data_IF_406880847606
#
_entry.id   IF_406880847606
#
_cell.length_a   1.000
_cell.length_b   1.000
_cell.length_c   1.000
_cell.angle_alpha   90.00
_cell.angle_beta   90.00
_cell.angle_gamma   90.00
#
_symmetry.space_group_name_H-M   'P 1'
#
loop_
_entity.id
_entity.type
_entity.pdbx_description
1 polymer ?
#
# COMPACT_ATOMS: atom_id res chain seq x y z
N UNK A 1 -30.44 12.87 -49.52
CA UNK A 1 -29.27 11.87 -48.96
C UNK A 1 -28.08 13.36 -49.06
N UNK A 2 -27.79 13.46 -47.58
CA UNK A 2 -26.37 14.67 -47.50
C UNK A 2 -25.33 13.81 -46.52
N UNK A 3 -24.21 13.70 -47.47
CA UNK A 3 -23.70 12.93 -46.63
C UNK A 3 -22.66 13.62 -45.83
N UNK A 4 -23.11 13.16 -44.32
CA UNK A 4 -22.17 14.17 -43.46
C UNK A 4 -20.87 13.65 -43.43
N UNK A 5 -19.63 14.03 -43.56
CA UNK A 5 -18.34 13.79 -43.17
C UNK A 5 -17.84 14.68 -41.80
N UNK A 6 -17.34 13.35 -40.75
CA UNK A 6 -17.52 13.50 -39.79
C UNK A 6 -15.85 14.36 -39.91
N UNK A 7 -15.65 15.32 -39.54
CA UNK A 7 -14.38 15.71 -39.69
C UNK A 7 -13.73 15.60 -38.00
N UNK A 8 -12.75 14.64 -37.56
CA UNK A 8 -12.30 14.01 -36.51
C UNK A 8 -10.47 15.44 -36.26
N UNK A 9 -11.07 16.26 -35.57
CA UNK A 9 -10.21 17.55 -35.32
C UNK A 9 -9.10 16.78 -34.91
N UNK A 10 -8.00 16.72 -35.35
CA UNK A 10 -6.36 16.12 -34.54
C UNK A 10 -6.31 17.20 -33.58
N UNK A 11 -6.14 17.48 -32.86
CA UNK A 11 -6.11 18.13 -31.57
C UNK A 11 -4.17 17.54 -31.65
N UNK A 12 -3.04 18.03 -32.03
CA UNK A 12 -2.04 18.02 -32.11
C UNK A 12 -1.93 18.20 -30.27
N UNK A 13 -1.38 17.82 -29.68
CA UNK A 13 -1.32 17.49 -28.51
C UNK A 13 0.16 17.84 -27.96
N UNK A 14 0.78 19.41 -27.72
CA UNK A 14 1.85 20.00 -27.57
C UNK A 14 2.43 19.21 -26.31
N UNK A 15 3.68 18.31 -26.49
CA UNK A 15 4.44 18.03 -25.27
C UNK A 15 4.92 18.70 -24.94
N UNK A 16 5.11 19.33 -23.63
CA UNK A 16 6.25 20.52 -23.15
C UNK A 16 7.20 19.61 -23.42
N UNK A 17 8.46 20.17 -24.24
CA UNK A 17 9.76 19.59 -24.05
C UNK A 17 10.13 19.51 -22.69
N UNK A 18 10.36 18.40 -22.21
CA UNK A 18 11.25 17.87 -20.79
C UNK A 18 12.72 18.61 -21.09
N UNK A 19 12.27 19.77 -19.67
CA UNK A 19 13.74 20.26 -20.03
C UNK A 19 14.39 20.05 -18.91
N UNK A 20 15.91 19.52 -19.80
CA UNK A 20 16.78 19.07 -19.38
C UNK A 20 17.21 19.59 -17.80
N UNK A 21 17.82 19.07 -16.83
CA UNK A 21 18.09 19.13 -15.43
C UNK A 21 19.47 20.55 -15.96
N UNK A 22 19.50 21.24 -15.73
CA UNK A 22 20.88 22.24 -15.65
C UNK A 22 21.88 21.14 -15.07
N UNK A 23 23.38 21.17 -15.53
CA UNK A 23 24.33 20.16 -15.10
C UNK A 23 24.47 20.71 -13.99
N UNK A 24 24.47 21.49 -13.08
CA UNK A 24 25.37 21.74 -11.73
C UNK A 24 23.60 21.20 -10.20
N UNK A 25 22.79 20.92 -11.25
CA UNK A 25 21.67 19.86 -10.03
C UNK A 25 21.71 18.69 -10.56
N UNK A 26 22.77 18.01 -11.16
CA UNK A 26 22.31 16.73 -11.38
C UNK A 26 22.50 15.63 -10.19
N UNK A 27 21.39 14.62 -10.00
CA UNK A 27 21.79 13.95 -9.24
C UNK A 27 23.14 12.47 -8.57
N UNK A 28 23.71 12.36 -7.72
CA UNK A 28 24.99 11.84 -7.52
C UNK A 28 25.46 10.42 -8.63
N UNK A 29 24.34 10.04 -9.13
CA UNK A 29 23.72 8.97 -9.61
C UNK A 29 24.04 8.98 -11.43
N UNK A 30 23.85 10.31 -11.78
CA UNK A 30 23.68 11.14 -13.10
C UNK A 30 25.01 11.33 -13.49
N UNK A 31 25.45 10.69 -14.26
CA UNK A 31 26.88 11.62 -14.77
C UNK A 31 26.46 12.42 -16.43
N UNK A 32 25.50 13.33 -16.43
CA UNK A 32 24.88 13.58 -17.77
C UNK A 32 24.39 13.08 -18.95
N UNK A 33 25.13 12.08 -18.91
CA UNK A 33 24.56 10.85 -20.01
C UNK A 33 24.36 9.84 -20.05
N UNK A 34 24.61 8.71 -18.70
CA UNK A 34 24.40 7.61 -17.83
C UNK A 34 23.87 7.71 -16.91
N UNK A 35 22.93 6.58 -16.55
CA UNK A 35 22.64 6.54 -14.91
C UNK A 35 23.01 5.34 -14.48
N UNK A 36 24.40 5.59 -13.38
CA UNK A 36 24.66 4.79 -12.64
C UNK A 36 23.46 3.88 -11.60
N UNK A 37 22.79 2.71 -11.77
CA UNK A 37 21.98 2.21 -11.65
C UNK A 37 22.25 1.93 -9.81
N UNK A 38 23.85 1.36 -9.77
CA UNK A 38 23.81 1.05 -8.14
C UNK A 38 24.21 2.50 -7.32
N UNK A 39 24.73 3.48 -7.90
CA UNK A 39 24.49 4.49 -7.29
C UNK A 39 23.01 5.34 -6.77
N UNK A 40 21.59 5.15 -8.17
CA UNK A 40 20.53 5.32 -7.84
C UNK A 40 19.66 4.14 -7.03
N UNK A 41 20.07 3.11 -6.99
CA UNK A 41 19.32 2.41 -6.08
C UNK A 41 19.72 2.64 -4.25
N UNK A 42 21.23 2.98 -4.32
CA UNK A 42 21.63 3.68 -2.85
C UNK A 42 20.96 4.66 -2.28
N UNK A 43 20.99 5.71 -3.34
CA UNK A 43 20.01 6.68 -2.64
C UNK A 43 18.58 6.51 -3.32
N UNK A 44 17.94 5.71 -3.81
CA UNK A 44 16.34 5.27 -3.53
C UNK A 44 15.96 5.03 -1.89
N UNK A 45 17.25 3.70 -1.80
CA UNK A 45 16.91 3.18 -0.03
C UNK A 45 17.32 4.11 0.90
N UNK A 46 18.11 4.96 0.64
CA UNK A 46 18.00 5.76 1.86
C UNK A 46 17.08 6.63 2.18
N UNK A 47 16.43 7.13 0.84
CA UNK A 47 15.02 8.38 0.95
C UNK A 47 13.84 7.26 1.32
N UNK A 48 13.74 5.95 0.63
CA UNK A 48 12.84 5.34 0.69
C UNK A 48 12.97 3.78 1.20
N UNK A 49 12.97 3.99 2.83
CA UNK A 49 12.49 3.24 3.44
C UNK A 49 11.88 1.29 3.01
N UNK A 50 12.72 0.65 2.36
CA UNK A 50 11.87 -0.37 1.39
C UNK A 50 12.95 -1.72 1.93
N UNK A 51 12.26 -2.86 2.00
CA UNK A 51 12.96 -4.49 2.15
C UNK A 51 11.88 -5.42 1.04
N UNK A 52 12.90 -6.20 0.39
CA UNK A 52 12.44 -7.15 -0.25
C UNK A 52 12.14 -8.65 0.54
N UNK A 53 11.46 -9.12 0.64
CA UNK A 53 10.60 -10.27 0.82
C UNK A 53 10.18 -11.26 0.65
N UNK A 54 9.93 -12.63 0.68
CA UNK A 54 8.44 -13.52 0.17
C UNK A 54 8.33 -12.36 -1.40
N UNK A 55 9.11 -12.30 -1.96
CA UNK A 55 8.90 -11.71 -3.51
C UNK A 55 7.89 -11.02 -3.75
N UNK A 56 7.73 -9.73 -2.94
CA UNK A 56 7.04 -8.21 -2.52
C UNK A 56 8.25 -7.91 -1.66
N UNK A 57 8.06 -6.31 -2.00
CA UNK A 57 8.55 -5.05 -1.64
C UNK A 57 7.70 -4.53 -0.22
N UNK A 58 8.34 -4.10 0.63
CA UNK A 58 7.36 -3.75 2.18
C UNK A 58 8.14 -2.50 2.04
N UNK A 59 7.09 -1.33 2.55
CA UNK A 59 7.64 -0.20 3.20
C UNK A 59 6.84 0.08 4.43
N UNK A 60 7.20 1.61 4.58
CA UNK A 60 6.41 2.44 5.94
C UNK A 60 5.13 2.22 5.94
N UNK A 61 4.42 2.33 4.57
CA UNK A 61 2.76 1.99 4.13
C UNK A 61 2.31 0.73 4.13
N UNK A 62 3.07 -0.44 3.88
CA UNK A 62 2.55 -2.01 4.35
C UNK A 62 3.46 -2.49 3.12
N UNK A 63 3.08 -4.15 2.81
CA UNK A 63 3.17 -4.91 1.41
C UNK A 63 2.97 -3.54 0.68
N UNK A 64 3.58 -3.86 -0.37
CA UNK A 64 3.78 -3.08 -1.55
C UNK A 64 3.39 -4.46 -2.46
N UNK A 65 2.13 -4.20 -3.19
CA UNK A 65 1.52 -5.35 -3.90
C UNK A 65 1.93 -5.11 -5.24
N UNK A 66 2.13 -4.21 -6.09
CA UNK A 66 2.09 -3.68 -7.43
C UNK A 66 3.44 -3.33 -7.55
N UNK A 67 4.15 -4.15 -8.39
CA UNK A 67 6.30 -3.80 -8.72
C UNK A 67 5.50 -2.43 -9.87
N UNK A 68 4.44 -2.45 -10.67
CA UNK A 68 3.92 -1.17 -11.37
C UNK A 68 4.14 0.13 -10.93
N UNK A 69 3.53 0.22 -9.84
CA UNK A 69 3.61 1.71 -8.59
C UNK A 69 5.27 1.59 -8.61
N UNK A 70 5.83 0.89 -8.34
CA UNK A 70 7.79 0.89 -7.74
C UNK A 70 8.52 1.28 -9.32
N UNK A 71 7.88 0.70 -10.57
CA UNK A 71 8.15 0.76 -11.75
C UNK A 71 8.07 2.35 -12.00
N UNK A 72 6.64 2.80 -11.71
CA UNK A 72 6.08 4.21 -12.11
C UNK A 72 6.60 5.37 -10.90
N UNK A 73 7.15 4.87 -10.16
CA UNK A 73 7.69 6.06 -9.21
C UNK A 73 9.84 6.48 -9.67
N UNK A 74 9.84 5.32 -10.15
CA UNK A 74 11.26 4.95 -10.58
C UNK A 74 11.29 6.06 -11.98
N UNK A 75 10.51 6.04 -12.48
CA UNK A 75 10.40 6.42 -13.99
C UNK A 75 9.74 7.96 -13.62
N UNK A 76 8.85 8.16 -13.03
CA UNK A 76 9.46 9.84 -12.62
C UNK A 76 10.95 10.55 -12.50
N UNK A 77 11.32 9.65 -11.39
CA UNK A 77 12.30 9.90 -10.61
C UNK A 77 13.43 10.49 -11.95
N UNK A 78 13.99 8.93 -12.75
CA UNK A 78 14.64 9.13 -14.02
C UNK A 78 14.56 9.76 -15.31
N UNK A 79 13.01 9.77 -15.55
CA UNK A 79 12.69 11.00 -17.03
C UNK A 79 13.47 12.02 -17.53
N UNK A 80 13.75 12.95 -16.04
CA UNK A 80 14.24 14.10 -16.31
C UNK A 80 16.00 13.88 -17.47
N UNK A 81 16.54 12.66 -16.80
CA UNK A 81 18.08 12.46 -16.78
C UNK A 81 18.28 11.62 -18.04
N UNK A 82 17.03 10.58 -18.36
CA UNK A 82 17.30 9.34 -19.52
C UNK A 82 16.05 9.64 -20.52
N UNK A 83 16.70 9.72 -21.66
CA UNK A 83 15.71 9.60 -23.21
C UNK A 83 15.66 8.29 -23.60
N UNK A 84 16.74 7.25 -23.63
CA UNK A 84 16.92 6.44 -24.07
C UNK A 84 16.89 5.07 -23.45
N UNK A 85 16.45 4.01 -23.98
CA UNK A 85 16.49 2.67 -23.03
C UNK A 85 15.68 2.36 -21.42
N UNK A 86 15.37 3.64 -21.35
CA UNK A 86 13.91 3.73 -19.91
C UNK A 86 13.38 2.42 -19.43
N UNK A 87 12.74 1.77 -20.50
CA UNK A 87 12.16 0.46 -19.51
C UNK A 87 13.33 -0.42 -19.49
N UNK A 88 15.12 -0.80 -20.13
CA UNK A 88 15.43 -1.54 -19.51
C UNK A 88 15.97 -0.89 -18.37
N UNK A 89 16.55 0.16 -17.97
CA UNK A 89 17.23 0.81 -17.18
C UNK A 89 16.28 1.21 -15.62
N UNK A 90 14.48 0.63 -16.01
CA UNK A 90 13.89 0.50 -14.63
C UNK A 90 14.06 -1.00 -14.56
N UNK A 91 14.20 -1.93 -15.20
CA UNK A 91 13.88 -3.37 -15.10
C UNK A 91 15.40 -3.82 -14.15
N UNK A 92 16.28 -3.37 -14.71
CA UNK A 92 17.86 -3.60 -14.09
C UNK A 92 17.47 -2.88 -13.06
N UNK A 93 17.19 -1.14 -12.52
CA UNK A 93 16.88 -0.90 -11.19
C UNK A 93 15.87 -1.85 -10.17
N UNK A 94 14.76 -2.61 -10.57
CA UNK A 94 14.18 -3.23 -9.56
C UNK A 94 14.60 -4.66 -9.75
N UNK A 95 15.33 -4.99 -10.40
CA UNK A 95 16.45 -6.31 -9.90
C UNK A 95 17.43 -6.20 -9.22
N UNK A 96 18.19 -4.99 -8.99
CA UNK A 96 19.40 -4.52 -7.83
C UNK A 96 18.52 -4.39 -6.70
N UNK A 97 17.19 -3.22 -6.95
CA UNK A 97 16.27 -3.41 -5.72
C UNK A 97 16.17 -4.12 -4.89
N UNK A 98 15.65 -5.86 -5.76
CA UNK A 98 15.01 -6.66 -5.53
C UNK A 98 16.38 -7.26 -4.38
N UNK A 99 17.84 -7.28 -4.89
CA UNK A 99 18.80 -7.62 -4.30
C UNK A 99 19.52 -6.70 -3.32
N UNK A 100 19.48 -5.02 -3.12
CA UNK A 100 19.50 -4.57 -1.95
C UNK A 100 19.30 -4.58 -0.79
N UNK A 101 17.71 -4.49 -1.32
CA UNK A 101 16.70 -4.46 -0.36
C UNK A 101 16.74 -6.11 0.30
N UNK A 102 16.94 -7.08 -0.06
CA UNK A 102 16.63 -8.30 0.41
C UNK A 102 16.65 -8.72 1.64
N UNK A 103 15.87 -9.04 2.21
CA UNK A 103 15.95 -9.61 3.73
C UNK A 103 15.35 -11.23 3.88
N UNK A 104 15.76 -12.01 4.90
CA UNK A 104 15.27 -13.23 4.88
C UNK A 104 14.43 -13.66 6.18
N UNK A 105 14.84 -12.43 6.92
CA UNK A 105 13.70 -12.55 8.37
C UNK A 105 13.24 -10.86 8.55
N UNK A 106 11.82 -10.81 8.54
CA UNK A 106 10.77 -9.47 8.46
C UNK A 106 9.82 -10.80 9.44
N UNK A 107 9.73 -10.83 10.62
CA UNK A 107 9.00 -11.31 11.50
C UNK A 107 7.59 -10.33 11.22
N UNK A 108 6.67 -11.08 11.35
CA UNK A 108 5.20 -9.89 11.75
C UNK A 108 5.24 -9.43 13.09
N UNK A 109 5.01 -8.39 13.08
CA UNK A 109 4.53 -7.85 14.36
C UNK A 109 3.23 -7.67 15.55
N UNK A 110 3.32 -8.85 16.00
CA UNK A 110 2.20 -9.44 16.80
C UNK A 110 1.49 -8.88 17.37
N UNK A 111 2.10 -7.42 18.29
CA UNK A 111 1.89 -6.80 19.56
C UNK A 111 1.25 -5.63 19.13
N UNK A 112 1.26 -5.24 17.99
CA UNK A 112 0.64 -3.77 17.36
C UNK A 112 -0.26 -3.70 16.31
N UNK A 113 -1.14 -3.10 15.74
CA UNK A 113 -1.77 -2.59 14.84
C UNK A 113 -1.21 -1.70 14.58
N UNK A 114 -0.88 -1.29 12.62
CA UNK A 114 -0.52 -0.04 12.12
C UNK A 114 -1.65 0.45 11.57
N UNK A 115 -1.85 1.62 11.56
CA UNK A 115 -3.00 2.34 10.70
C UNK A 115 -2.26 3.86 10.03
N UNK A 116 -3.26 4.37 9.39
CA UNK A 116 -3.33 5.50 8.76
C UNK A 116 -2.12 6.71 9.23
N UNK A 117 -2.57 6.59 10.57
CA UNK A 117 -1.75 7.92 11.26
C UNK A 117 -0.86 7.79 12.31
N UNK A 118 -0.33 6.51 12.07
CA UNK A 118 0.39 5.73 13.15
C UNK A 118 0.44 4.47 13.61
N UNK A 119 0.42 3.94 15.15
CA UNK A 119 0.47 2.36 15.64
C UNK A 119 -0.11 2.23 16.73
N UNK A 120 -0.85 1.61 17.07
CA UNK A 120 -1.81 1.18 18.20
C UNK A 120 -0.94 -0.32 18.56
N UNK A 121 -0.30 0.10 19.66
CA UNK A 121 -0.43 -0.83 20.76
C UNK A 121 -1.29 -1.48 21.53
N UNK A 122 -1.24 -2.90 21.72
CA UNK A 122 -2.12 -3.90 22.39
C UNK A 122 -2.38 -3.55 23.79
N UNK A 123 -1.61 -2.78 24.41
CA UNK A 123 -1.72 -2.14 26.11
C UNK A 123 -2.49 -1.17 25.91
N UNK A 124 -3.15 0.07 24.58
CA UNK A 124 -3.85 0.56 24.21
C UNK A 124 -3.08 1.99 24.00
N UNK A 125 -2.12 1.81 24.14
CA UNK A 125 -1.04 3.05 23.75
C UNK A 125 -0.84 3.64 22.12
N UNK A 126 -0.72 4.69 21.85
CA UNK A 126 -0.27 5.41 20.63
C UNK A 126 0.45 6.15 20.52
N UNK A 127 1.12 5.54 19.28
CA UNK A 127 2.28 6.22 18.76
C UNK A 127 2.20 7.17 17.35
N UNK A 128 2.20 7.87 17.18
CA UNK A 128 1.76 8.54 15.88
C UNK A 128 3.44 8.36 14.72
N UNK A 129 4.48 7.40 14.99
CA UNK A 129 5.90 7.11 14.24
C UNK A 129 5.10 6.17 13.33
N UNK A 130 5.54 6.31 11.83
CA UNK A 130 5.86 5.47 11.37
C UNK A 130 6.67 5.23 10.39
N UNK A 131 7.70 5.50 10.45
CA UNK A 131 8.86 5.01 10.36
C UNK A 131 8.98 3.59 9.79
N UNK A 132 8.40 2.88 10.62
CA UNK A 132 8.70 1.63 10.89
C UNK A 132 8.41 0.56 9.74
N UNK A 133 9.12 -0.16 8.88
CA UNK A 133 8.65 -0.89 7.50
C UNK A 133 7.80 -1.87 8.68
N UNK A 134 6.20 -2.11 7.63
CA UNK A 134 5.37 -2.94 8.25
C UNK A 134 4.60 -3.91 7.55
N UNK A 135 4.15 -5.16 7.36
CA UNK A 135 3.82 -6.18 6.91
C UNK A 135 2.48 -5.57 6.14
N UNK A 136 1.70 -4.69 7.17
CA UNK A 136 0.14 -4.36 6.88
C UNK A 136 0.20 -3.08 7.30
N UNK A 137 -0.55 -2.12 6.95
CA UNK A 137 -1.36 -0.78 7.63
C UNK A 137 -2.72 -0.55 6.96
N UNK A 138 -3.35 -0.61 8.20
CA UNK A 138 -4.68 -0.19 7.91
C UNK A 138 -4.98 1.11 7.08
N UNK A 139 -5.60 1.15 5.86
CA UNK A 139 -5.51 2.82 5.62
C UNK A 139 -6.68 3.57 6.25
N UNK A 140 -6.65 3.55 7.71
CA UNK A 140 -7.95 4.59 8.53
C UNK A 140 -6.86 4.98 9.70
N UNK A 141 -7.56 6.16 10.09
CA UNK A 141 -6.58 6.90 11.01
C UNK A 141 -7.43 6.13 12.34
N UNK A 142 -6.75 6.17 13.47
CA UNK A 142 -6.96 5.83 14.64
C UNK A 142 -7.34 7.24 15.51
N UNK A 143 -8.16 7.46 16.12
CA UNK A 143 -8.97 8.28 16.67
C UNK A 143 -9.71 7.62 17.81
N UNK A 144 -8.98 8.28 19.22
CA UNK A 144 -9.11 7.55 20.55
C UNK A 144 -10.86 8.46 20.83
N UNK A 145 -11.30 9.38 20.46
CA UNK A 145 -12.51 9.90 20.78
C UNK A 145 -13.40 10.31 19.33
N UNK A 146 -14.09 9.18 18.85
CA UNK A 146 -15.00 8.86 17.72
C UNK A 146 -16.20 9.13 18.37
N UNK A 147 -17.04 9.52 17.41
CA UNK A 147 -18.95 9.13 17.98
C UNK A 147 -19.37 8.02 17.45
N UNK A 148 -20.29 7.40 18.73
CA UNK A 148 -20.67 6.00 18.58
C UNK A 148 -20.87 5.80 17.36
N UNK A 149 -20.25 5.11 16.16
CA UNK A 149 -21.14 4.89 14.83
C UNK A 149 -22.72 4.01 14.93
N UNK A 150 -23.64 4.88 15.47
CA UNK A 150 -25.17 4.51 15.39
C UNK A 150 -26.01 3.56 14.11
N UNK A 151 -25.21 4.21 12.55
CA UNK A 151 -25.33 3.47 11.70
C UNK A 151 -25.18 1.86 11.65
N UNK A 152 -23.89 1.74 12.08
CA UNK A 152 -23.39 0.25 12.07
C UNK A 152 -23.97 -0.38 13.38
N UNK A 153 -24.62 0.08 14.61
CA UNK A 153 -24.64 -0.39 15.65
C UNK A 153 -26.65 -0.68 15.47
N UNK A 154 -27.04 0.07 14.77
CA UNK A 154 -28.44 -0.14 14.55
C UNK A 154 -28.64 -1.32 13.36
N UNK A 155 -27.62 -1.38 12.13
CA UNK A 155 -27.67 -2.13 11.53
C UNK A 155 -27.28 -3.92 12.37
N UNK A 156 -26.44 -3.76 13.18
CA UNK A 156 -26.21 -5.13 13.79
C UNK A 156 -27.14 -5.81 14.52
N UNK A 157 -28.25 -4.40 15.24
CA UNK A 157 -29.53 -4.95 15.85
C UNK A 157 -30.81 -5.31 15.59
N UNK A 158 -30.42 -5.03 13.71
CA UNK A 158 -31.14 -6.03 12.47
C UNK A 158 -31.15 -7.34 12.22
N UNK A 159 -30.24 -7.50 12.12
CA UNK A 159 -29.59 -8.99 12.08
C UNK A 159 -29.04 -9.99 12.97
N UNK A 160 -28.67 -9.64 14.06
CA UNK A 160 -27.86 -10.56 15.24
C UNK A 160 -29.09 -9.76 16.86
N UNK A 161 -29.00 -10.84 17.64
CA UNK A 161 -29.72 -10.87 19.23
C UNK A 161 -28.39 -9.73 19.66
N UNK A 162 -29.32 -9.29 20.23
CA UNK A 162 -28.01 -7.87 21.45
C UNK A 162 -26.65 -8.67 21.79
N UNK A 163 -27.38 -10.02 22.51
CA UNK A 163 -25.72 -10.68 23.37
C UNK A 163 -24.88 -11.35 22.30
N UNK A 164 -25.35 -11.12 21.24
CA UNK A 164 -24.22 -11.65 20.21
C UNK A 164 -23.10 -10.35 19.57
N UNK A 165 -23.68 -9.47 19.67
CA UNK A 165 -22.90 -7.99 19.07
C UNK A 165 -21.60 -7.90 19.90
N UNK A 166 -21.69 -8.15 21.30
CA UNK A 166 -20.25 -8.00 21.86
C UNK A 166 -19.61 -9.12 21.23
N UNK A 167 -19.34 -10.10 21.11
CA UNK A 167 -18.98 -11.73 20.69
C UNK A 167 -18.42 -10.98 19.28
N UNK A 168 -19.31 -10.69 17.84
CA UNK A 168 -18.53 -10.12 16.91
C UNK A 168 -17.91 -8.60 16.73
N UNK A 169 -17.83 -7.63 17.85
CA UNK A 169 -17.23 -7.39 18.36
C UNK A 169 -15.80 -7.37 18.14
N UNK A 170 -15.76 -8.61 19.28
CA UNK A 170 -14.58 -9.01 19.89
C UNK A 170 -13.78 -9.83 18.94
N UNK A 171 -14.45 -10.43 18.07
CA UNK A 171 -13.68 -11.25 17.31
C UNK A 171 -13.53 -10.15 16.02
N UNK A 172 -13.92 -9.51 15.90
CA UNK A 172 -13.74 -8.18 14.39
C UNK A 172 -12.07 -7.36 15.42
N UNK A 173 -12.36 -7.21 16.94
CA UNK A 173 -10.86 -6.81 17.24
C UNK A 173 -9.74 -7.78 17.05
N UNK A 174 -9.94 -9.31 17.28
CA UNK A 174 -9.08 -10.40 17.26
C UNK A 174 -8.24 -10.47 15.97
N UNK A 175 -9.50 -10.32 14.21
CA UNK A 175 -8.96 -10.03 12.99
C UNK A 175 -8.25 -8.83 13.05
N UNK A 176 -8.27 -8.17 13.90
CA UNK A 176 -6.96 -6.34 13.57
C UNK A 176 -5.62 -6.94 13.94
N UNK A 177 -5.46 -8.09 14.70
CA UNK A 177 -3.89 -8.48 15.52
C UNK A 177 -3.91 -9.18 14.65
N UNK A 178 -1.96 -9.27 13.92
CA UNK A 178 -1.34 -10.21 12.47
C UNK A 178 -1.16 -11.42 13.54
N UNK A 179 -1.98 -12.03 13.99
CA UNK A 179 -1.31 -13.42 14.24
C UNK A 179 -2.75 -13.88 15.08
N UNK A 180 -2.84 -15.21 14.97
CA UNK A 180 -3.50 -16.27 14.96
C UNK A 180 -3.36 -17.60 16.70
N UNK A 181 -2.99 -16.71 17.05
CA UNK A 181 -2.29 -17.52 18.79
C UNK A 181 -3.96 -17.64 19.23
N UNK A 182 -5.25 -17.16 19.11
CA UNK A 182 -6.15 -17.74 19.85
C UNK A 182 -6.74 -19.25 18.83
N UNK A 183 -6.48 -19.49 17.57
CA UNK A 183 -7.02 -20.45 16.45
C UNK A 183 -8.56 -20.28 16.29
N UNK A 184 -8.97 -19.15 16.49
CA UNK A 184 -10.65 -19.05 16.65
C UNK A 184 -11.34 -18.47 15.33
N UNK A 185 -12.29 -19.75 14.55
CA UNK A 185 -13.19 -18.86 13.62
C UNK A 185 -14.25 -19.07 14.13
N UNK A 186 -14.78 -17.61 13.56
CA UNK A 186 -16.47 -17.85 13.79
C UNK A 186 -17.39 -18.14 12.76
N UNK A 187 -18.30 -18.15 13.04
CA UNK A 187 -18.88 -19.39 12.12
C UNK A 187 -20.81 -18.45 12.12
N UNK A 188 -21.16 -17.62 11.35
CA UNK A 188 -22.80 -16.87 11.06
C UNK A 188 -23.73 -17.82 10.78
N UNK A 189 -24.53 -18.30 11.03
CA UNK A 189 -25.95 -19.32 10.49
C UNK A 189 -26.98 -17.99 10.43
N UNK A 190 -27.50 -18.00 9.43
CA UNK A 190 -28.56 -17.38 8.80
C UNK A 190 -29.25 -18.25 8.02
N UNK A 191 -31.15 -18.33 7.45
CA UNK A 191 -31.70 -18.94 6.95
C UNK A 191 -31.84 -18.43 5.35
N UNK A 192 -30.72 -16.84 4.93
CA UNK A 192 -30.32 -16.74 3.78
C UNK A 192 -31.33 -15.47 3.85
N UNK A 193 -30.89 -14.27 2.90
CA UNK A 193 -31.53 -13.30 2.83
C UNK A 193 -31.64 -11.89 3.89
N UNK A 194 -30.65 -12.54 4.91
CA UNK A 194 -30.49 -11.55 6.09
C UNK A 194 -28.99 -10.95 6.61
N UNK A 195 -28.63 -10.09 4.88
CA UNK A 195 -27.60 -9.30 5.02
C UNK A 195 -26.37 -10.08 4.95
N UNK A 196 -26.21 -11.58 5.44
CA UNK A 196 -24.98 -11.99 5.41
C UNK A 196 -23.99 -12.31 4.31
N UNK A 197 -24.47 -11.80 3.10
CA UNK A 197 -23.60 -11.55 2.21
C UNK A 197 -22.51 -10.12 2.38
N UNK A 198 -23.02 -9.39 3.25
CA UNK A 198 -22.26 -8.04 3.46
C UNK A 198 -21.12 -8.65 4.88
N UNK A 199 -21.41 -9.82 5.56
CA UNK A 199 -20.55 -10.33 7.02
C UNK A 199 -19.56 -11.09 6.56
N UNK A 200 -19.82 -11.89 5.20
CA UNK A 200 -18.74 -13.04 5.00
C UNK A 200 -17.22 -12.76 5.23
N UNK A 201 -17.13 -12.77 6.36
CA UNK A 201 -15.42 -12.61 6.89
C UNK A 201 -14.59 -13.47 6.44
N UNK A 202 -15.03 -14.26 5.45
CA UNK A 202 -14.39 -15.71 4.48
C UNK A 202 -13.20 -15.00 3.61
N UNK A 203 -13.09 -13.63 3.68
CA UNK A 203 -12.54 -12.90 2.55
C UNK A 203 -11.44 -12.09 3.34
N UNK A 204 -11.23 -12.25 4.93
CA UNK A 204 -10.24 -11.92 5.49
C UNK A 204 -9.15 -13.28 5.08
N UNK A 205 -8.21 -13.15 4.26
CA UNK A 205 -6.78 -14.11 4.54
C UNK A 205 -5.55 -13.48 5.05
N UNK A 206 -5.45 -13.58 6.00
CA UNK A 206 -4.51 -12.99 6.97
C UNK A 206 -3.09 -13.61 5.87
#
# INVERSE_FOLDING_TARGET
>A
LKNGTLLIEKRCFRVKKTTRLPPDSFPSWFDGQNINEALFCRDYLESHQLLYTERSFFTTEGRMTDEASLKTDIYQIIEPCASIGVPKKISNIIELLKIMAYTNNFPPQTDRIHVANGTLFLDGSFSKDKYEIVRSRFPVNYAPSVSVPETWLHFLSDILYEDDIPTLQEYIGYCLIPCNKGQRMMVIKGNGGEGNRYGSLSSFRL
#
